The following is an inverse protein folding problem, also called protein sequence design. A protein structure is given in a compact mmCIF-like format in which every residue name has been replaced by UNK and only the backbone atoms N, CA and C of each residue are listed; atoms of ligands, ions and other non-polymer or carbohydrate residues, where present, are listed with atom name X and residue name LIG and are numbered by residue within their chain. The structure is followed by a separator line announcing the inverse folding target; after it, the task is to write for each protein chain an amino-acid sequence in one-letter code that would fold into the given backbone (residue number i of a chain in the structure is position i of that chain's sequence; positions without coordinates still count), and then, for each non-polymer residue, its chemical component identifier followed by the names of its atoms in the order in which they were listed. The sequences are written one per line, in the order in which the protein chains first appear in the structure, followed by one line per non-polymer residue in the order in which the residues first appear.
data_IF_745046048401
#
_entry.id   IF_745046048401
#
_cell.length_a   1.000
_cell.length_b   1.000
_cell.length_c   1.000
_cell.angle_alpha   90.00
_cell.angle_beta   90.00
_cell.angle_gamma   90.00
#
_symmetry.space_group_name_H-M   'P 1'
#
loop_
_entity.id
_entity.type
_entity.pdbx_description
1 polymer ?
#
# COMPACT_ATOMS: atom_id res chain seq x y z
N UNK A 1 -6.25 16.48 8.46
CA UNK A 1 -5.73 15.30 7.96
C UNK A 1 -5.61 15.83 6.07
N UNK A 2 -4.29 15.41 5.87
CA UNK A 2 -4.00 15.46 3.90
C UNK A 2 -4.47 13.37 3.20
N UNK A 3 -5.31 13.99 2.78
CA UNK A 3 -5.63 12.53 1.84
C UNK A 3 -5.54 11.97 0.68
N UNK A 4 -4.42 11.01 0.12
CA UNK A 4 -3.94 10.73 -1.04
C UNK A 4 -4.75 9.39 -1.52
N UNK A 5 -5.86 9.56 -2.76
CA UNK A 5 -6.18 7.99 -2.84
C UNK A 5 -5.27 7.95 -3.81
N UNK A 6 -4.66 6.23 -4.26
CA UNK A 6 -3.64 5.86 -4.97
C UNK A 6 -4.16 4.76 -5.85
N UNK A 7 -4.98 4.68 -6.50
CA UNK A 7 -5.31 3.63 -8.09
C UNK A 7 -4.18 2.61 -7.94
N UNK A 8 -4.32 1.57 -7.52
CA UNK A 8 -3.36 0.72 -7.20
C UNK A 8 -4.00 -1.34 -7.37
N UNK A 9 -3.54 -2.30 -7.83
CA UNK A 9 -2.54 -2.14 -8.44
C UNK A 9 -2.32 -1.63 -10.15
N UNK A 10 -1.42 -1.41 -11.30
CA UNK A 10 -1.85 -1.45 -12.32
C UNK A 10 -2.54 -2.19 -13.25
N UNK A 11 -3.67 -0.93 -13.79
CA UNK A 11 -4.76 -1.68 -14.78
C UNK A 11 -6.15 -1.42 -13.42
N UNK A 12 -5.76 -0.93 -12.85
CA UNK A 12 -7.13 -0.32 -11.67
C UNK A 12 -7.63 0.92 -12.07
N UNK A 13 -8.29 1.31 -12.15
CA UNK A 13 -9.21 2.59 -12.39
C UNK A 13 -7.98 3.52 -13.98
N UNK A 14 -7.17 4.44 -13.23
CA UNK A 14 -6.23 5.27 -14.42
C UNK A 14 -5.29 4.86 -14.45
N UNK A 15 -4.93 4.09 -13.56
CA UNK A 15 -3.23 3.71 -13.61
C UNK A 15 -3.12 2.35 -14.72
N UNK A 16 -2.10 2.67 -15.32
CA UNK A 16 -1.65 1.72 -16.48
C UNK A 16 -0.65 1.74 -16.95
N UNK A 17 0.07 0.58 -17.21
CA UNK A 17 1.14 0.39 -18.08
C UNK A 17 1.22 0.04 -19.77
N UNK A 18 2.79 0.72 -20.28
CA UNK A 18 2.68 0.62 -21.45
C UNK A 18 3.27 -0.74 -22.30
N UNK A 19 3.48 -1.51 -21.41
CA UNK A 19 3.82 -2.97 -20.91
C UNK A 19 2.67 -4.00 -20.66
N UNK A 20 2.06 -4.46 -21.58
CA UNK A 20 0.70 -5.59 -21.53
C UNK A 20 1.33 -6.73 -20.23
N UNK A 21 2.50 -7.31 -20.50
CA UNK A 21 2.65 -8.42 -19.70
C UNK A 21 2.37 -7.94 -17.79
N UNK A 22 2.93 -6.63 -17.89
CA UNK A 22 2.70 -6.43 -16.04
C UNK A 22 1.13 -6.44 -15.53
N UNK A 23 0.49 -6.14 -16.50
CA UNK A 23 -0.85 -6.81 -16.30
C UNK A 23 -0.89 -8.09 -15.70
N UNK A 24 -0.84 -9.27 -16.19
CA UNK A 24 -0.27 -10.72 -15.87
C UNK A 24 0.37 -10.85 -14.58
N UNK A 25 1.60 -9.66 -14.23
CA UNK A 25 2.29 -10.13 -12.96
C UNK A 25 1.67 -9.23 -11.79
N UNK A 26 0.72 -8.85 -11.52
CA UNK A 26 0.30 -8.52 -10.27
C UNK A 26 0.33 -9.40 -9.19
N UNK A 27 0.22 -8.86 -8.00
CA UNK A 27 0.23 -9.26 -6.77
C UNK A 27 0.96 -8.84 -5.85
N UNK A 28 0.31 -9.41 -4.53
CA UNK A 28 0.70 -8.57 -3.15
C UNK A 28 2.30 -8.24 -2.93
N UNK A 29 3.31 -8.71 -3.40
CA UNK A 29 4.43 -8.25 -3.02
C UNK A 29 4.96 -7.02 -4.36
N UNK A 30 4.74 -7.31 -5.59
CA UNK A 30 4.62 -6.15 -6.46
C UNK A 30 4.02 -4.91 -6.19
N UNK A 31 2.29 -5.30 -6.13
CA UNK A 31 1.93 -4.29 -5.34
C UNK A 31 2.33 -3.27 -4.76
N UNK A 32 2.80 -3.60 -3.08
CA UNK A 32 3.61 -3.20 -2.30
C UNK A 32 5.16 -2.51 -2.33
N UNK A 33 5.86 -3.05 -4.00
CA UNK A 33 6.73 -2.58 -4.27
C UNK A 33 6.35 -1.17 -5.25
N UNK A 34 5.26 -1.32 -6.26
CA UNK A 34 5.07 0.07 -6.64
C UNK A 34 5.04 1.08 -6.07
N UNK A 35 3.66 0.58 -5.25
CA UNK A 35 3.20 1.60 -4.18
C UNK A 35 4.30 2.50 -2.81
N UNK A 36 5.34 1.55 -2.87
CA UNK A 36 6.40 2.13 -2.33
C UNK A 36 7.48 3.18 -3.73
N UNK A 37 7.28 2.58 -4.54
CA UNK A 37 7.77 3.77 -5.60
C UNK A 37 7.48 4.97 -6.21
N UNK A 38 5.67 5.02 -5.79
CA UNK A 38 4.95 5.83 -6.14
C UNK A 38 5.01 6.78 -4.94
N UNK A 39 5.25 6.25 -3.72
CA UNK A 39 5.12 7.71 -2.31
C UNK A 39 6.51 8.00 -2.42
N UNK A 40 7.52 7.61 -2.97
CA UNK A 40 8.85 8.04 -2.86
C UNK A 40 9.29 9.53 -3.45
N UNK A 41 8.53 8.74 -5.22
CA UNK A 41 8.51 9.57 -6.20
C UNK A 41 7.55 11.20 -5.36
N UNK A 42 6.11 10.50 -5.24
CA UNK A 42 5.60 12.10 -4.92
C UNK A 42 5.88 12.24 -3.88
N UNK A 43 6.87 12.23 -2.54
CA UNK A 43 7.36 12.99 -1.86
C UNK A 43 8.57 13.95 -2.61
N UNK A 44 9.40 13.59 -3.72
CA UNK A 44 10.02 14.34 -4.39
C UNK A 44 9.26 15.60 -5.13
N UNK A 45 8.42 14.81 -5.66
CA UNK A 45 7.45 16.02 -6.74
C UNK A 45 6.84 17.02 -5.23
N UNK A 46 6.44 16.54 -4.09
CA UNK A 46 5.42 17.32 -3.11
C UNK A 46 6.58 17.39 -1.90
N UNK A 47 7.90 18.07 -1.92
CA UNK A 47 8.86 17.71 -0.72
C UNK A 47 7.94 18.58 0.48
N UNK A 48 6.94 19.21 0.77
CA UNK A 48 6.59 20.13 1.81
C UNK A 48 5.93 19.02 2.72
N UNK A 49 6.00 17.84 2.24
CA UNK A 49 5.09 16.10 2.96
C UNK A 49 6.06 15.62 3.50
N UNK A 50 7.34 15.82 3.52
CA UNK A 50 8.67 14.65 3.41
C UNK A 50 8.73 14.71 5.55
N UNK A 51 8.71 15.90 5.82
CA UNK A 51 8.39 15.26 7.62
C UNK A 51 6.92 15.10 7.98
N UNK A 52 5.69 14.95 7.38
CA UNK A 52 4.77 15.20 8.02
C UNK A 52 4.65 13.61 8.87
N UNK A 53 3.93 13.20 9.76
CA UNK A 53 3.08 12.01 9.77
C UNK A 53 2.45 11.13 9.18
N UNK A 54 2.81 10.38 8.34
CA UNK A 54 2.33 9.50 7.38
C UNK A 54 1.29 8.19 7.70
N UNK A 55 0.18 8.11 7.66
CA UNK A 55 -0.46 6.91 7.54
C UNK A 55 -0.86 6.19 6.59
N UNK A 56 -1.26 4.74 6.71
CA UNK A 56 -1.63 3.79 5.81
C UNK A 56 -3.34 3.72 5.96
N UNK A 57 -3.90 3.99 5.23
CA UNK A 57 -5.51 3.50 5.58
C UNK A 57 -5.83 2.70 4.30
N UNK A 58 -6.54 1.66 4.28
CA UNK A 58 -7.84 1.04 3.35
C UNK A 58 -8.66 0.03 4.25
N UNK A 59 -9.00 -0.70 3.29
CA UNK A 59 -10.65 -1.69 3.12
C UNK A 59 -10.44 -3.27 2.64
N UNK A 60 -11.22 -3.44 3.07
CA UNK A 60 -11.52 -5.15 2.02
C UNK A 60 -9.79 -5.97 1.90
N UNK A 61 -9.67 -6.01 0.62
CA UNK A 61 -8.42 -6.68 0.27
C UNK A 61 -6.97 -6.21 0.72
N UNK A 62 -7.34 -5.10 0.85
CA UNK A 62 -6.55 -3.62 1.62
C UNK A 62 -6.04 -4.35 3.19
N UNK A 63 -6.24 -5.39 3.83
CA UNK A 63 -5.91 -5.85 4.75
C UNK A 63 -4.73 -6.52 4.06
N UNK A 64 -4.32 -6.74 3.09
CA UNK A 64 -3.20 -7.30 2.24
C UNK A 64 -2.33 -5.90 1.95
N UNK A 65 -2.85 -4.98 1.37
CA UNK A 65 -2.00 -3.95 0.67
C UNK A 65 -1.40 -3.62 1.75
N UNK A 66 -2.02 -2.68 3.29
CA UNK A 66 -1.89 -2.04 3.67
C UNK A 66 -0.34 -2.43 4.71
N UNK A 67 -0.70 -3.64 5.38
CA UNK A 67 0.36 -4.01 6.06
C UNK A 67 1.37 -4.46 5.36
N UNK A 68 1.60 -5.08 3.94
CA UNK A 68 2.54 -4.90 3.37
C UNK A 68 3.56 -3.89 2.77
N UNK A 69 2.87 -3.27 2.22
CA UNK A 69 3.29 -1.59 2.06
C UNK A 69 3.63 -1.26 3.08
N UNK A 70 3.37 -1.02 4.55
CA UNK A 70 3.86 -0.52 5.53
C UNK A 70 5.25 -0.93 6.07
N UNK A 71 5.27 -3.15 6.09
CA UNK A 71 6.42 -3.38 5.76
C UNK A 71 7.96 -3.15 5.02
N UNK A 72 7.26 -2.53 3.51
CA UNK A 72 8.05 -2.68 2.45
C UNK A 72 8.87 -0.72 2.94
N UNK A 73 7.65 -0.14 3.41
CA UNK A 73 8.15 1.38 3.75
C UNK A 73 9.19 1.08 4.71
N UNK A 74 8.96 0.27 6.24
CA UNK A 74 9.93 0.34 7.52
C UNK A 74 11.31 -0.51 6.74
N UNK A 75 11.30 -1.40 6.36
CA UNK A 75 12.69 -2.07 5.29
C UNK A 75 13.40 -0.65 4.68
N UNK A 76 12.83 -0.38 3.68
CA UNK A 76 13.16 1.02 3.33
C UNK A 76 13.88 1.98 3.93
N UNK A 77 13.18 2.49 5.07
CA UNK A 77 13.60 3.57 5.78
C UNK A 77 15.01 3.32 6.81
N UNK A 78 15.01 1.83 6.57
CA UNK A 78 16.46 1.36 7.52
C UNK A 78 17.88 1.58 6.67
N UNK A 79 17.56 1.94 5.18
CA UNK A 79 18.71 2.48 4.26
C UNK A 79 19.02 4.14 4.06
N UNK A 80 20.02 4.15 4.85
CA UNK A 80 20.40 5.97 5.18
C UNK A 80 20.78 6.73 3.72
N UNK A 81 20.10 5.69 2.96
CA UNK A 81 20.61 6.73 1.43
C UNK A 81 19.24 6.73 0.88
N UNK A 82 18.01 6.82 1.42
CA UNK A 82 16.99 6.96 0.84
C UNK A 82 15.38 7.94 1.21
N UNK A 83 14.77 8.58 0.65
CA UNK A 83 13.69 9.36 1.32
C UNK A 83 13.10 8.22 2.30
N UNK A 84 12.68 8.81 3.58
CA UNK A 84 12.60 8.75 4.65
C UNK A 84 11.41 9.33 4.38
N UNK A 85 9.86 7.80 4.86
CA UNK A 85 8.30 8.07 4.88
C UNK A 85 8.22 7.73 6.45
N UNK A 86 7.84 9.21 6.89
CA UNK A 86 7.59 8.92 8.48
C UNK A 86 6.55 8.39 8.71
N UNK A 87 6.36 7.55 8.85
CA UNK A 87 5.04 6.42 9.00
C UNK A 87 4.94 5.99 10.84
N UNK A 88 3.39 6.75 10.54
CA UNK A 88 2.92 6.42 12.27
C UNK A 88 1.89 5.29 12.70
N UNK A 89 1.48 4.97 11.44
CA UNK A 89 0.63 4.06 11.68
C UNK A 89 0.08 3.41 10.70
N UNK A 90 -1.30 2.36 10.75
CA UNK A 90 -2.20 1.59 9.97
C UNK A 90 -3.34 1.77 10.11
N UNK A 91 -4.27 2.03 9.99
CA UNK A 91 -6.17 1.54 9.63
C UNK A 91 -6.44 0.38 8.70
N UNK A 92 -7.10 -0.59 9.12
CA UNK A 92 -7.51 -1.01 8.02
C UNK A 92 -9.32 -1.56 8.02
N UNK A 93 -10.07 -1.19 7.42
CA UNK A 93 -11.30 -1.69 7.67
C UNK A 93 -12.11 -2.90 6.88
N UNK A 94 -13.13 -3.65 7.44
CA UNK A 94 -12.87 -4.67 7.41
C UNK A 94 -12.32 -5.96 6.23
N UNK A 95 -10.74 -5.78 6.83
CA UNK A 95 -10.01 -6.23 6.16
C UNK A 95 -10.15 -8.11 6.21
N UNK A 96 -9.68 -8.57 4.80
CA UNK A 96 -9.20 -9.50 4.86
C UNK A 96 -7.89 -9.82 5.22
N UNK A 97 -7.42 -10.71 6.15
CA UNK A 97 -6.06 -10.70 6.85
C UNK A 97 -5.78 -12.18 6.90
N UNK A 98 -6.28 -12.55 7.38
CA UNK A 98 -6.42 -14.28 7.39
C UNK A 98 -7.37 -15.12 7.03
N UNK A 99 -7.08 -16.30 5.69
CA UNK A 99 -7.93 -16.37 5.36
C UNK A 99 -8.08 -17.60 5.64
N UNK A 100 -8.21 -18.39 6.64
CA UNK A 100 -8.41 -19.24 8.24
C UNK A 100 -9.78 -18.34 8.51
N UNK A 101 -9.17 -17.64 9.47
CA UNK A 101 -10.19 -17.00 10.40
C UNK A 101 -11.38 -16.25 9.56
N UNK A 102 -11.08 -15.64 9.01
CA UNK A 102 -11.92 -14.85 7.88
C UNK A 102 -13.19 -15.72 7.45
N UNK A 103 -12.51 -17.08 6.65
CA UNK A 103 -13.73 -18.10 6.46
C UNK A 103 -14.83 -18.34 7.38
N UNK A 104 -14.20 -18.81 8.54
CA UNK A 104 -14.82 -19.49 9.95
C UNK A 104 -15.36 -18.15 10.64
N UNK A 105 -15.20 -16.93 10.77
CA UNK A 105 -15.96 -15.96 11.06
C UNK A 105 -16.89 -15.58 9.97
N UNK A 106 -17.24 -16.01 9.34
CA UNK A 106 -18.12 -15.88 7.80
C UNK A 106 -18.91 -16.99 7.91
N UNK A 107 -19.38 -18.15 8.57
CA UNK A 107 -19.89 -19.38 8.92
C UNK A 107 -20.34 -18.67 10.26
N UNK A 108 -19.33 -18.53 10.48
CA UNK A 108 -20.20 -18.17 12.23
C UNK A 108 -21.18 -17.28 12.26
N UNK A 109 -21.02 -16.60 11.64
CA UNK A 109 -21.94 -14.85 11.71
C UNK A 109 -23.37 -15.35 10.86
N UNK A 110 -23.67 -16.00 10.01
CA UNK A 110 -24.71 -16.59 9.16
C UNK A 110 -25.38 -17.65 9.88
#
# INVERSE_FOLDING_TARGET
ANIIFLESPVGVGFSYSNTSSDYQHTGDKNTAKDAYAFLVNWLERFPQYETRDFYITGESYAGHYVPQLAYTIFLNNKNANQTLINLKGIAVGNGWIDDRTNALGRFDYL
#
